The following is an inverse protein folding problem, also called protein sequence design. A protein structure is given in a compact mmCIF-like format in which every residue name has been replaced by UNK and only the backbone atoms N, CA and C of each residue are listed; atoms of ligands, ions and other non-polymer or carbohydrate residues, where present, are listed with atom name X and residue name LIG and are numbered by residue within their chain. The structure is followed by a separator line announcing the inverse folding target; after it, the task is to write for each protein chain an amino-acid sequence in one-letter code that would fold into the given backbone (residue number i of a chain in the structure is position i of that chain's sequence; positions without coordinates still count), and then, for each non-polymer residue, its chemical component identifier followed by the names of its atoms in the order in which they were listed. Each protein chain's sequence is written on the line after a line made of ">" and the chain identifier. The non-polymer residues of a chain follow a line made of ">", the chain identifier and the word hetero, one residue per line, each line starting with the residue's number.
data_IF_974981320490
#
_entry.id   IF_974981320490
#
_cell.length_a   1.000
_cell.length_b   1.000
_cell.length_c   1.000
_cell.angle_alpha   90.00
_cell.angle_beta   90.00
_cell.angle_gamma   90.00
#
_symmetry.space_group_name_H-M   'P 1'
#
loop_
_entity.id
_entity.type
_entity.pdbx_description
1 polymer ?
#
# COMPACT_ATOMS: atom_id res chain seq x y z
N UNK A 1 3.74 14.43 -24.90
CA UNK A 1 3.61 14.99 -23.51
C UNK A 1 3.37 13.76 -22.98
N UNK A 2 3.81 13.29 -21.66
CA UNK A 2 3.39 11.61 -21.12
C UNK A 2 3.31 13.23 -19.92
N UNK A 3 1.98 12.34 -19.00
CA UNK A 3 1.58 13.03 -18.03
C UNK A 3 2.50 12.64 -17.05
N UNK A 4 3.38 13.46 -16.56
CA UNK A 4 4.45 13.08 -15.16
C UNK A 4 3.60 12.73 -13.98
N UNK A 5 2.52 13.78 -13.87
CA UNK A 5 1.96 13.51 -12.62
C UNK A 5 1.39 12.17 -12.58
N UNK A 6 0.79 11.77 -13.67
CA UNK A 6 0.27 10.16 -13.48
C UNK A 6 0.60 8.74 -13.41
N UNK A 7 2.10 9.04 -13.36
CA UNK A 7 3.50 8.50 -13.43
C UNK A 7 3.56 8.50 -12.19
N UNK A 8 3.56 9.79 -11.23
CA UNK A 8 3.97 9.83 -10.02
C UNK A 8 3.13 9.48 -8.90
N UNK A 9 2.32 9.52 -9.54
CA UNK A 9 0.97 8.74 -8.35
C UNK A 9 0.67 7.84 -8.21
N UNK A 10 1.19 6.61 -9.65
CA UNK A 10 1.08 5.43 -9.64
C UNK A 10 2.52 4.22 -8.32
N UNK A 11 3.62 5.89 -9.00
CA UNK A 11 4.83 5.20 -7.81
C UNK A 11 4.32 5.74 -6.65
N UNK A 12 3.99 6.59 -5.95
CA UNK A 12 3.45 6.94 -5.00
C UNK A 12 2.23 5.60 -4.34
N UNK A 13 1.43 5.61 -5.17
CA UNK A 13 0.39 4.25 -4.53
C UNK A 13 1.19 2.94 -4.13
N UNK A 14 1.91 2.63 -5.24
CA UNK A 14 2.56 1.48 -5.23
C UNK A 14 3.63 1.79 -3.88
N UNK A 15 4.66 2.50 -3.78
CA UNK A 15 5.38 2.53 -2.76
C UNK A 15 4.48 2.69 -1.36
N UNK A 16 3.45 3.31 -0.75
CA UNK A 16 2.51 3.30 -0.19
C UNK A 16 2.01 1.71 0.07
N UNK A 17 1.00 1.30 -0.66
CA UNK A 17 0.68 -0.04 -0.69
C UNK A 17 1.52 -1.17 -0.71
N UNK A 18 2.77 -1.05 -0.92
CA UNK A 18 3.99 -2.10 0.02
C UNK A 18 4.41 -2.05 0.95
N UNK A 19 4.72 -0.41 1.88
CA UNK A 19 4.85 -0.31 3.34
C UNK A 19 4.01 -0.74 4.15
N UNK A 20 2.26 -0.89 3.67
CA UNK A 20 1.16 -1.15 4.36
C UNK A 20 1.46 -2.75 4.41
N UNK A 21 1.49 -3.28 3.50
CA UNK A 21 1.19 -4.57 3.06
C UNK A 21 1.90 -5.34 3.21
N UNK A 22 3.46 -5.05 2.62
CA UNK A 22 4.64 -5.93 2.37
C UNK A 22 4.71 -6.00 1.07
N UNK A 23 3.81 -6.02 0.21
CA UNK A 23 3.57 -6.63 -1.02
C UNK A 23 3.95 -5.57 -1.94
N UNK A 24 4.72 -6.04 -3.00
CA UNK A 24 4.81 -5.28 -4.30
C UNK A 24 3.48 -5.15 -5.36
N UNK A 25 2.96 -4.47 -5.40
CA UNK A 25 1.79 -4.05 -6.17
C UNK A 25 1.82 -4.59 -8.00
N UNK A 26 2.94 -4.04 -8.22
CA UNK A 26 3.59 -4.70 -9.82
C UNK A 26 3.13 -6.24 -9.58
N UNK A 27 4.34 -6.65 -8.82
CA UNK A 27 4.55 -8.42 -8.64
C UNK A 27 2.77 -8.85 -8.21
N UNK A 28 1.85 -8.61 -7.17
CA UNK A 28 0.35 -8.84 -7.41
C UNK A 28 -0.07 -8.92 -8.25
N UNK A 29 -0.01 -7.81 -9.07
CA UNK A 29 -0.72 -7.76 -10.05
C UNK A 29 -0.30 -9.03 -11.66
N UNK A 30 1.07 -8.95 -11.60
CA UNK A 30 1.61 -10.17 -12.86
C UNK A 30 1.34 -11.41 -13.51
N UNK A 31 0.40 -11.58 -12.79
CA UNK A 31 -0.19 -13.18 -13.32
C UNK A 31 -1.33 -13.89 -12.15
N UNK A 32 -1.91 -14.46 -12.77
CA UNK A 32 -3.03 -15.17 -11.94
C UNK A 32 -2.95 -16.11 -10.72
N UNK A 33 -1.51 -16.81 -10.89
CA UNK A 33 -0.84 -16.56 -9.50
C UNK A 33 -0.79 -16.07 -8.21
N UNK A 34 -0.46 -15.05 -9.32
CA UNK A 34 0.23 -14.01 -8.07
C UNK A 34 -1.24 -13.39 -7.20
N UNK A 35 -2.03 -12.93 -8.28
CA UNK A 35 -3.50 -12.84 -7.76
C UNK A 35 -3.96 -13.17 -6.93
N UNK A 36 -3.83 -14.83 -7.26
CA UNK A 36 -4.83 -15.64 -6.46
C UNK A 36 -4.02 -15.78 -4.77
N UNK A 37 -2.49 -16.12 -4.97
CA UNK A 37 -2.13 -15.80 -3.87
C UNK A 37 -1.91 -14.88 -2.87
N UNK A 38 -2.46 -13.21 -3.48
CA UNK A 38 -2.38 -12.00 -2.81
C UNK A 38 -3.97 -12.15 -2.31
N UNK A 39 -4.89 -12.31 -3.04
CA UNK A 39 -6.11 -12.50 -2.44
C UNK A 39 -7.15 -13.21 -1.59
N UNK A 40 -5.89 -14.75 -1.79
CA UNK A 40 -6.44 -15.89 -1.11
C UNK A 40 -5.00 -16.36 -0.12
N UNK A 41 -4.61 -15.79 0.14
CA UNK A 41 -3.56 -16.25 1.38
C UNK A 41 -3.60 -17.46 1.96
N UNK A 42 -2.93 -18.15 1.70
CA UNK A 42 -3.24 -19.52 2.79
C UNK A 42 -2.58 -19.55 3.64
N UNK A 43 -2.67 -20.75 4.20
CA UNK A 43 -1.95 -20.82 5.73
C UNK A 43 -0.36 -21.19 6.05
N UNK A 44 0.39 -21.13 5.19
CA UNK A 44 1.84 -21.89 5.17
C UNK A 44 2.57 -21.48 4.24
N UNK A 45 3.59 -21.69 3.93
CA UNK A 45 4.52 -21.55 2.92
C UNK A 45 4.28 -22.82 2.02
N UNK A 46 3.90 -24.10 2.33
CA UNK A 46 3.84 -25.34 1.91
C UNK A 46 2.45 -25.43 1.10
N UNK A 47 1.18 -24.61 1.57
CA UNK A 47 0.21 -23.87 1.23
C UNK A 47 -0.25 -22.69 0.98
N UNK A 48 0.53 -21.75 0.04
CA UNK A 48 0.47 -20.60 0.24
C UNK A 48 -0.71 -19.62 -0.41
N UNK A 49 -1.47 -20.53 -0.87
CA UNK A 49 -3.23 -20.28 -1.60
C UNK A 49 -3.93 -21.39 -1.04
N UNK A 50 -5.08 -20.11 -0.30
CA UNK A 50 -6.15 -21.35 -0.15
C UNK A 50 -6.92 -21.70 -1.34
N UNK A 51 -6.87 -22.35 -1.99
CA UNK A 51 -7.52 -23.19 -3.33
C UNK A 51 -8.97 -23.28 -2.44
N UNK A 52 -9.38 -23.61 -1.93
CA UNK A 52 -10.49 -24.06 -1.77
C UNK A 52 -11.32 -22.57 -1.68
N UNK A 53 -11.31 -21.66 -1.38
CA UNK A 53 -11.40 -20.43 -0.99
C UNK A 53 -11.78 -19.91 -2.06
N UNK A 54 -10.59 -19.94 -3.07
CA UNK A 54 -10.84 -19.30 -4.37
C UNK A 54 -11.76 -20.21 -4.93
N UNK A 55 -11.51 -21.10 -5.46
CA UNK A 55 -12.33 -21.99 -6.18
C UNK A 55 -14.23 -22.20 -5.74
N UNK A 56 -14.44 -22.23 -4.90
CA UNK A 56 -15.87 -21.95 -4.10
C UNK A 56 -16.30 -20.09 -4.71
N UNK A 57 -15.44 -19.04 -4.28
CA UNK A 57 -15.18 -17.74 -5.03
C UNK A 57 -15.35 -17.24 -6.25
N UNK A 58 -14.52 -18.19 -7.13
CA UNK A 58 -14.78 -18.55 -8.58
C UNK A 58 -15.90 -19.15 -9.28
N UNK A 59 -16.11 -19.85 -8.50
CA UNK A 59 -17.34 -21.19 -9.25
C UNK A 59 -16.56 -21.83 -10.09
N UNK A 60 -15.55 -22.46 -9.54
CA UNK A 60 -14.77 -23.24 -10.89
C UNK A 60 -14.08 -24.60 -9.49
N UNK A 61 -13.81 -25.51 -9.89
CA UNK A 61 -13.09 -27.13 -9.33
C UNK A 61 -11.81 -26.14 -8.70
N UNK A 62 -11.60 -26.84 -7.49
CA UNK A 62 -10.24 -26.65 -6.82
C UNK A 62 -9.12 -27.00 -7.75
N UNK A 63 -9.30 -28.42 -8.24
CA UNK A 63 -8.02 -28.38 -9.19
C UNK A 63 -8.02 -27.88 -10.56
N UNK A 64 -9.36 -26.74 -11.20
CA UNK A 64 -8.67 -25.76 -12.39
C UNK A 64 -8.15 -24.47 -11.42
N UNK A 65 -8.45 -24.12 -10.46
CA UNK A 65 -7.05 -23.19 -9.52
C UNK A 65 -5.57 -23.88 -9.34
N UNK A 66 -5.71 -25.17 -8.81
CA UNK A 66 -4.09 -25.62 -8.90
C UNK A 66 -3.56 -25.45 -10.09
N UNK A 67 -4.40 -26.23 -11.18
CA UNK A 67 -3.84 -25.69 -12.70
C UNK A 67 -3.70 -24.26 -13.00
N UNK A 68 -3.97 -23.23 -12.50
CA UNK A 68 -3.91 -21.75 -12.85
C UNK A 68 -2.70 -21.77 -12.31
N UNK A 69 -2.33 -22.10 -10.70
CA UNK A 69 -1.51 -21.59 -9.90
C UNK A 69 -0.10 -22.10 -10.54
N UNK A 70 -0.01 -23.49 -10.93
CA UNK A 70 1.04 -24.16 -12.07
C UNK A 70 1.64 -23.66 -13.23
N UNK A 71 0.60 -22.86 -13.84
CA UNK A 71 0.87 -22.37 -15.57
C UNK A 71 0.52 -23.60 -16.27
N UNK A 72 -0.15 -24.51 -16.09
CA UNK A 72 -0.68 -25.63 -16.54
C UNK A 72 -1.72 -25.19 -18.01
N UNK A 73 -2.94 -23.81 -17.40
CA UNK A 73 -3.59 -23.18 -17.84
C UNK A 73 -4.03 -22.02 -17.52
N UNK A 74 -4.94 -20.90 -18.09
CA UNK A 74 -5.13 -19.68 -17.81
C UNK A 74 -6.58 -19.68 -17.19
N UNK A 75 -7.46 -18.78 -16.71
CA UNK A 75 -8.30 -18.35 -16.12
C UNK A 75 -8.92 -18.07 -17.68
N UNK A 76 -10.29 -18.33 -17.50
CA UNK A 76 -11.40 -17.25 -19.06
C UNK A 76 -11.04 -15.78 -18.98
N UNK A 77 -10.90 -15.46 -19.92
CA UNK A 77 -11.31 -13.95 -19.81
C UNK A 77 -11.70 -12.86 -18.83
N UNK A 78 -12.87 -13.44 -18.37
CA UNK A 78 -14.40 -13.15 -17.66
C UNK A 78 -13.93 -13.13 -15.83
N UNK A 79 -13.29 -14.49 -15.86
CA UNK A 79 -12.27 -14.94 -14.58
C UNK A 79 -10.99 -14.17 -14.17
N UNK A 80 -10.39 -13.73 -15.58
CA UNK A 80 -9.46 -12.88 -15.17
C UNK A 80 -9.57 -12.19 -14.99
N UNK A 81 -10.25 -11.62 -15.75
CA UNK A 81 -10.87 -9.71 -15.81
C UNK A 81 -11.50 -9.70 -14.20
N UNK A 82 -12.42 -10.38 -13.53
CA UNK A 82 -12.80 -10.53 -11.91
C UNK A 82 -11.49 -10.97 -10.89
N UNK A 83 -10.23 -11.25 -11.20
CA UNK A 83 -9.31 -11.23 -10.52
C UNK A 83 -8.23 -10.23 -10.71
N UNK A 84 -8.13 -9.49 -11.99
CA UNK A 84 -7.36 -8.11 -11.98
C UNK A 84 -8.67 -7.11 -11.35
N UNK A 85 -9.56 -6.96 -11.20
CA UNK A 85 -10.40 -6.11 -11.25
C UNK A 85 -10.50 -6.48 -9.60
N UNK A 86 -10.39 -7.47 -8.30
CA UNK A 86 -10.66 -7.50 -7.14
C UNK A 86 -9.30 -7.24 -6.77
N UNK A 87 -7.70 -7.17 -7.59
CA UNK A 87 -6.66 -6.91 -6.70
C UNK A 87 -6.51 -5.76 -7.31
N UNK A 88 -7.45 -4.67 -8.43
CA UNK A 88 -7.12 -3.37 -8.08
C UNK A 88 -7.85 -2.99 -7.38
N UNK A 89 -8.66 -3.29 -7.00
CA UNK A 89 -9.95 -2.53 -5.95
C UNK A 89 -9.28 -2.68 -4.65
N UNK A 90 -8.21 -3.53 -4.40
CA UNK A 90 -7.32 -3.28 -2.96
C UNK A 90 -6.91 -1.87 -2.71
N UNK A 91 -6.00 -0.71 -3.78
CA UNK A 91 -5.49 -0.07 -3.78
C UNK A 91 -6.59 1.36 -4.13
N UNK A 92 -7.11 1.23 -5.23
CA UNK A 92 -8.25 1.47 -5.96
C UNK A 92 -9.48 2.05 -4.71
N UNK A 93 -9.84 1.05 -4.26
CA UNK A 93 -11.80 1.58 -3.25
C UNK A 93 -11.24 1.54 -1.96
N UNK A 94 -12.01 2.64 -1.41
CA UNK A 94 -11.69 2.36 0.44
C UNK A 94 -12.08 1.10 1.15
N UNK A 95 -13.06 0.26 0.59
CA UNK A 95 -13.86 -1.07 0.91
C UNK A 95 -12.42 -1.65 0.81
N UNK A 96 -11.29 -1.72 0.03
CA UNK A 96 -10.58 -2.74 -0.33
C UNK A 96 -9.24 -2.32 0.30
N UNK A 97 -8.90 -0.87 0.67
CA UNK A 97 -7.73 -0.18 1.65
C UNK A 97 -8.46 -0.49 3.15
N UNK A 98 -9.41 -0.24 3.17
CA UNK A 98 -9.64 -0.42 5.10
C UNK A 98 -9.51 -1.93 4.83
N UNK A 99 -10.09 -3.31 3.99
CA UNK A 99 -9.53 -4.43 4.22
C UNK A 99 -8.45 -4.59 4.43
N UNK A 100 -6.92 -3.93 3.74
CA UNK A 100 -5.46 -4.04 3.85
C UNK A 100 -5.04 -3.19 5.28
N UNK A 101 -5.72 -2.30 5.25
CA UNK A 101 -5.23 -2.09 6.78
C UNK A 101 -5.62 -2.85 7.89
N UNK A 102 -7.03 -3.38 8.01
CA UNK A 102 -7.27 -4.34 9.00
C UNK A 102 -6.12 -5.68 9.40
N UNK A 103 -5.47 -6.29 7.92
CA UNK A 103 -4.23 -7.05 7.90
C UNK A 103 -3.07 -6.43 8.39
N UNK A 104 -2.96 -5.19 7.71
CA UNK A 104 -1.51 -4.05 8.63
C UNK A 104 -1.69 -3.76 9.89
N UNK A 105 -2.94 -3.54 10.47
CA UNK A 105 -2.84 -3.45 11.88
C UNK A 105 -2.36 -4.87 12.74
N UNK A 106 -2.64 -5.86 12.59
CA UNK A 106 -2.84 -7.29 12.73
C UNK A 106 -1.32 -7.72 12.80
N UNK A 107 -0.38 -7.37 12.04
CA UNK A 107 0.96 -7.26 11.78
C UNK A 107 1.88 -6.10 12.49
N UNK A 108 1.33 -5.38 12.78
CA UNK A 108 2.10 -4.46 13.45
C UNK A 108 2.72 -5.23 14.99
N UNK A 109 3.86 -4.93 15.34
CA UNK A 109 4.23 -5.58 16.50
C UNK A 109 4.47 -4.51 17.83
N UNK A 110 3.24 -3.88 17.77
CA UNK A 110 2.96 -2.94 18.97
C UNK A 110 3.74 -2.14 19.72
N UNK A 111 5.12 -2.30 19.24
CA UNK A 111 6.01 -1.08 19.85
C UNK A 111 6.47 -0.09 19.05
N UNK A 112 6.84 1.62 19.69
CA UNK A 112 7.03 2.19 19.26
C UNK A 112 8.13 1.76 17.78
N UNK A 113 7.69 2.86 16.88
CA UNK A 113 8.58 2.61 15.68
C UNK A 113 8.91 4.09 15.55
N UNK A 114 10.50 4.63 14.17
CA UNK A 114 10.92 5.16 13.16
C UNK A 114 10.59 4.92 12.03
N UNK A 115 9.49 5.75 11.59
CA UNK A 115 9.36 5.93 10.23
C UNK A 115 10.09 6.76 9.58
N UNK A 116 10.44 6.40 8.67
CA UNK A 116 11.19 7.03 7.28
C UNK A 116 10.39 7.18 6.29
N UNK A 117 10.50 8.46 5.69
CA UNK A 117 9.52 8.55 4.92
C UNK A 117 11.03 9.36 3.59
N UNK A 118 10.87 8.82 2.39
CA UNK A 118 11.61 9.13 1.48
C UNK A 118 10.57 9.51 0.29
N UNK A 119 10.99 10.79 -0.27
CA UNK A 119 10.55 11.72 -1.21
C UNK A 119 10.73 13.43 -1.60
N UNK A 120 9.72 14.06 -2.30
CA UNK A 120 9.87 15.51 -1.97
C UNK A 120 8.83 16.38 -0.88
N UNK A 121 9.70 16.97 -0.15
CA UNK A 121 8.78 17.46 0.91
C UNK A 121 9.34 18.41 1.57
N UNK A 122 8.62 19.64 2.22
CA UNK A 122 9.06 20.71 3.21
C UNK A 122 8.20 21.49 3.42
N UNK A 123 8.66 22.43 3.42
CA UNK A 123 7.61 23.78 4.58
C UNK A 123 7.04 24.51 3.20
N UNK A 124 7.69 24.72 2.15
CA UNK A 124 6.48 25.51 0.87
C UNK A 124 5.88 24.40 0.55
N UNK A 125 4.90 25.47 0.17
CA UNK A 125 3.40 25.08 -0.65
C UNK A 125 3.88 24.63 -2.45
N UNK A 126 4.99 25.41 -2.61
CA UNK A 126 5.20 25.36 -4.50
C UNK A 126 6.24 23.71 -3.80
N UNK A 127 6.01 22.94 -5.08
CA UNK A 127 6.83 21.19 -4.82
C UNK A 127 8.09 21.77 -5.49
N UNK A 128 7.94 22.85 -6.54
CA UNK A 128 9.59 23.19 -7.24
C UNK A 128 10.40 24.03 -6.54
N UNK A 129 9.71 24.45 -5.10
CA UNK A 129 10.55 25.20 -4.20
C UNK A 129 11.47 24.77 -3.48
N UNK A 130 13.08 24.18 -3.90
CA UNK A 130 13.93 23.09 -3.86
C UNK A 130 14.77 24.04 -2.90
N UNK A 131 14.50 25.16 -2.45
CA UNK A 131 15.01 25.98 -1.08
C UNK A 131 14.74 25.43 0.21
N UNK A 132 12.91 25.43 0.01
CA UNK A 132 12.39 25.12 1.44
C UNK A 132 11.66 23.48 1.59
N UNK A 133 11.91 22.43 -0.17
CA UNK A 133 11.88 21.70 0.25
C UNK A 133 12.73 20.68 -0.28
N UNK A 134 12.87 19.70 -0.31
CA UNK A 134 14.19 18.45 -0.11
C UNK A 134 13.22 17.18 -0.88
N UNK A 135 14.15 16.50 -1.57
CA UNK A 135 14.19 14.96 -2.21
C UNK A 135 15.11 14.38 -1.38
N UNK A 136 14.53 13.32 -0.35
CA UNK A 136 15.07 12.61 0.22
C UNK A 136 14.94 12.33 1.73
N UNK A 137 15.41 11.81 2.75
CA UNK A 137 14.37 10.86 3.77
C UNK A 137 14.69 11.90 5.22
N UNK A 138 12.95 11.88 5.54
CA UNK A 138 12.75 12.33 7.56
C UNK A 138 12.52 11.26 7.92
N UNK A 139 12.94 11.46 9.25
CA UNK A 139 12.45 10.34 10.48
C UNK A 139 11.64 11.08 11.24
N UNK A 140 10.50 10.42 11.75
CA UNK A 140 9.89 10.53 12.70
C UNK A 140 8.98 9.52 13.79
N UNK A 141 9.38 9.43 15.23
CA UNK A 141 9.23 8.36 15.73
C UNK A 141 7.59 8.69 16.17
N UNK A 142 6.74 7.35 15.81
CA UNK A 142 5.49 7.26 15.75
C UNK A 142 5.23 6.58 17.38
N UNK A 143 4.25 7.08 17.90
CA UNK A 143 3.70 5.37 18.93
C UNK A 143 2.96 4.56 18.46
N UNK A 144 2.15 3.87 18.98
CA UNK A 144 1.70 2.83 18.75
C UNK A 144 -0.14 3.30 18.30
N UNK A 145 -0.54 4.44 19.31
CA UNK A 145 -1.53 4.65 18.39
C UNK A 145 -1.52 5.55 16.86
N UNK A 146 -0.06 6.19 16.95
CA UNK A 146 -0.15 6.78 15.66
C UNK A 146 0.38 5.51 14.79
N UNK A 147 0.88 5.01 15.28
CA UNK A 147 0.81 3.55 13.92
C UNK A 147 0.01 3.05 13.32
N UNK A 148 -0.92 3.26 14.34
CA UNK A 148 -2.31 2.51 13.89
C UNK A 148 -3.57 3.55 13.06
N UNK A 149 -3.56 4.94 13.74
CA UNK A 149 -3.78 6.20 12.94
C UNK A 149 -3.18 6.45 11.54
N UNK A 150 -1.83 6.16 11.70
CA UNK A 150 -1.62 5.90 9.66
C UNK A 150 -2.51 5.09 8.60
N UNK A 151 -2.44 3.68 9.66
CA UNK A 151 -2.67 3.29 8.77
C UNK A 151 -4.20 3.09 8.69
N UNK A 152 -5.06 3.86 9.08
CA UNK A 152 -6.41 3.48 9.66
C UNK A 152 -6.98 4.68 8.55
N UNK A 153 -5.77 5.84 8.52
CA UNK A 153 -5.53 6.88 7.22
C UNK A 153 -5.85 6.65 5.94
N UNK A 154 -4.69 5.47 6.08
CA UNK A 154 -4.37 5.34 4.53
C UNK A 154 -5.73 4.11 3.99
N UNK A 155 -6.22 3.72 5.29
CA UNK A 155 -7.56 2.54 4.51
C UNK A 155 -8.54 3.66 4.36
N UNK A 156 -8.70 4.59 4.77
CA UNK A 156 -9.87 5.59 4.56
C UNK A 156 -9.48 6.18 3.52
N UNK A 157 -8.64 7.29 3.89
CA UNK A 157 -8.37 8.15 2.53
C UNK A 157 -7.19 7.77 1.59
N UNK A 158 -6.96 6.62 1.65
CA UNK A 158 -5.80 6.29 0.31
C UNK A 158 -4.73 6.88 0.93
N UNK A 159 -4.25 7.66 -0.28
CA UNK A 159 -2.05 7.88 0.18
C UNK A 159 -2.73 9.36 0.20
N UNK A 160 -3.63 10.38 0.10
CA UNK A 160 -3.47 11.39 0.02
C UNK A 160 -4.09 11.45 1.98
N UNK A 161 -5.08 10.67 2.08
CA UNK A 161 -5.55 10.39 3.77
C UNK A 161 -3.94 10.13 4.60
N UNK A 162 -3.20 9.24 4.06
CA UNK A 162 -2.01 8.68 4.90
C UNK A 162 -1.16 9.94 5.15
N UNK A 163 -0.90 10.96 3.87
CA UNK A 163 -0.12 11.48 4.15
C UNK A 163 -0.43 12.98 4.57
N UNK A 164 -1.86 13.28 4.48
CA UNK A 164 -2.21 14.32 5.47
C UNK A 164 -2.67 14.18 6.95
N UNK A 165 -2.52 12.81 7.38
CA UNK A 165 -2.69 12.43 8.85
C UNK A 165 -0.63 12.62 9.03
N UNK A 166 -0.29 12.47 8.26
CA UNK A 166 1.72 12.47 8.60
C UNK A 166 2.06 13.89 9.02
N UNK A 167 1.42 14.52 7.88
CA UNK A 167 1.78 15.72 7.35
C UNK A 167 1.28 16.91 9.21
N UNK A 168 -0.19 15.86 9.85
CA UNK A 168 -0.41 16.31 10.90
C UNK A 168 0.17 16.20 12.01
N UNK A 169 1.01 15.12 12.24
CA UNK A 169 2.30 14.43 12.89
C UNK A 169 3.20 15.03 13.05
N UNK A 170 3.78 15.43 11.70
CA UNK A 170 5.19 16.50 11.52
C UNK A 170 4.92 18.00 11.51
N UNK A 171 3.48 18.78 11.84
CA UNK A 171 3.53 20.19 12.07
C UNK A 171 3.24 20.02 13.53
N UNK A 172 3.39 19.24 14.05
CA UNK A 172 3.16 19.51 15.76
C UNK A 172 4.61 19.81 16.34
N UNK A 173 4.59 21.15 17.41
CA UNK A 173 5.45 21.68 18.22
C UNK A 173 6.62 20.73 18.34
N UNK A 174 8.18 20.34 18.67
CA UNK A 174 9.06 20.02 18.87
C UNK A 174 9.21 18.34 18.27
N UNK A 175 8.31 17.71 17.36
CA UNK A 175 8.15 16.83 16.90
C UNK A 175 9.07 16.63 15.71
N UNK A 176 8.87 17.47 14.29
CA UNK A 176 9.97 17.08 13.54
C UNK A 176 10.14 18.60 12.87
N UNK A 177 9.41 20.01 13.06
CA UNK A 177 9.55 21.04 12.53
C UNK A 177 8.77 21.99 13.34
N UNK A 178 9.59 22.94 14.08
CA UNK A 178 8.81 24.22 14.98
C UNK A 178 8.13 24.82 14.24
N UNK A 179 8.35 25.09 12.76
CA UNK A 179 7.34 25.80 11.97
C UNK A 179 5.90 25.80 11.75
N UNK A 180 5.31 24.97 12.57
CA UNK A 180 4.06 24.85 12.31
C UNK A 180 3.98 24.01 10.99
N UNK A 181 4.53 23.38 10.32
CA UNK A 181 4.17 23.07 8.74
C UNK A 181 5.11 22.24 7.78
N UNK A 182 4.27 20.96 7.85
CA UNK A 182 5.29 20.58 7.19
C UNK A 182 4.33 19.66 5.88
N UNK A 183 5.04 19.65 4.37
CA UNK A 183 3.74 19.02 3.17
C UNK A 183 4.42 17.89 2.39
N UNK A 184 4.16 16.79 2.22
CA UNK A 184 4.69 15.47 1.03
C UNK A 184 4.03 16.45 -0.28
N UNK A 185 4.75 16.18 -1.60
CA UNK A 185 4.99 16.71 -2.55
C UNK A 185 4.78 15.46 -3.52
N UNK A 186 5.57 14.47 -2.89
CA UNK A 186 5.44 12.90 -3.24
C UNK A 186 6.30 11.87 -2.53
N UNK A 187 6.06 10.98 -2.40
CA UNK A 187 6.78 9.67 -1.41
C UNK A 187 6.72 8.60 -2.27
N UNK A 188 7.60 8.03 -2.60
CA UNK A 188 8.35 7.23 -3.52
C UNK A 188 8.61 5.80 -2.31
N UNK A 189 8.64 5.92 -1.16
CA UNK A 189 9.20 4.94 -0.31
C UNK A 189 9.10 5.46 1.28
N UNK A 190 8.55 3.94 1.93
CA UNK A 190 8.39 4.17 3.61
C UNK A 190 8.82 3.19 4.14
N UNK A 191 9.36 3.22 5.31
CA UNK A 191 9.95 1.76 5.97
C UNK A 191 9.74 2.30 7.41
N UNK A 192 9.44 0.96 8.34
CA UNK A 192 9.38 1.16 9.67
C UNK A 192 10.81 0.83 9.93
N UNK A 193 11.66 1.56 11.00
CA UNK A 193 12.95 1.32 11.64
C UNK A 193 12.91 0.86 13.02
#
# INVERSE_FOLDING_TARGET
>A
MLDHNASDAITQRNALFRFFTGQDYSTVSSSPASMLRYLYAGKSDRHPIDTKTAAARLGVSQRTVQRWIKGDSNPRPELLKKLTDRTRQTVTTKRGRTQMAKRAKAALPGDRRTLIVHGVQGLSADPQDMGYNRNGNSYIHLTDDEQRGLIDAWGNGGDTGALSYLEGIYAQPGRYTDSGTWRFHGVDGMQWR
#
